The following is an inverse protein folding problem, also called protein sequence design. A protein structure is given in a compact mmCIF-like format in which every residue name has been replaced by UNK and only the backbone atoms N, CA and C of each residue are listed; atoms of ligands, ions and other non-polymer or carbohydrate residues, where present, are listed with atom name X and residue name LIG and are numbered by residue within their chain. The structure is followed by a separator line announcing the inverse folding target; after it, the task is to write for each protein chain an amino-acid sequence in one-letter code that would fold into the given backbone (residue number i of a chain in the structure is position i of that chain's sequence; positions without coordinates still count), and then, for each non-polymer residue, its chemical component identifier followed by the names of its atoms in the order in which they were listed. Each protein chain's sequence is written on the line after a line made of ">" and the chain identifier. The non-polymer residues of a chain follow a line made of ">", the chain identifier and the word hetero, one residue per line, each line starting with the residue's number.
data_IF_437812669804
#
_entry.id   IF_437812669804
#
_cell.length_a   1.000
_cell.length_b   1.000
_cell.length_c   1.000
_cell.angle_alpha   90.00
_cell.angle_beta   90.00
_cell.angle_gamma   90.00
#
_symmetry.space_group_name_H-M   'P 1'
#
loop_
_entity.id
_entity.type
_entity.pdbx_description
1 polymer ?
#
# COMPACT_ATOMS: atom_id res chain seq x y z
N UNK A 1 11.70 -15.27 3.21
CA UNK A 1 12.91 -15.37 2.21
C UNK A 1 12.02 -14.41 1.18
N UNK A 2 12.77 -13.68 0.98
CA UNK A 2 12.09 -13.32 -0.91
C UNK A 2 13.22 -13.27 -1.83
N UNK A 3 12.25 -13.69 -2.83
CA UNK A 3 12.67 -14.38 -3.88
C UNK A 3 14.21 -13.52 -4.30
N UNK A 4 15.09 -13.96 -5.12
CA UNK A 4 16.33 -13.48 -5.73
C UNK A 4 15.47 -12.35 -6.73
N UNK A 5 16.05 -11.56 -6.96
CA UNK A 5 15.36 -10.58 -8.08
C UNK A 5 16.41 -11.02 -9.46
N UNK A 6 15.43 -11.92 -9.89
CA UNK A 6 15.96 -12.34 -11.22
C UNK A 6 16.36 -11.35 -12.59
N UNK A 7 15.86 -10.12 -12.41
CA UNK A 7 15.58 -8.74 -13.12
C UNK A 7 17.18 -8.21 -12.82
N UNK A 8 18.03 -8.55 -12.06
CA UNK A 8 19.56 -7.90 -11.21
C UNK A 8 20.57 -8.25 -12.65
N UNK A 9 20.18 -9.10 -13.27
CA UNK A 9 21.16 -9.47 -14.32
C UNK A 9 20.89 -8.49 -15.73
N UNK A 10 19.98 -8.59 -16.15
CA UNK A 10 19.17 -7.96 -17.36
C UNK A 10 19.42 -6.21 -17.15
N UNK A 11 19.42 -5.93 -16.02
CA UNK A 11 18.97 -4.09 -15.44
C UNK A 11 20.99 -3.88 -15.42
N UNK A 12 21.94 -4.78 -15.48
CA UNK A 12 22.78 -4.49 -15.27
C UNK A 12 23.74 -4.42 -16.55
N UNK A 13 22.88 -5.05 -17.70
CA UNK A 13 23.20 -4.96 -18.86
C UNK A 13 23.93 -3.21 -19.75
N UNK A 14 23.35 -3.01 -19.73
CA UNK A 14 23.14 -1.52 -20.60
C UNK A 14 24.96 -0.86 -19.72
N UNK A 15 25.00 -1.30 -18.95
CA UNK A 15 25.84 -0.41 -18.19
C UNK A 15 26.88 -1.06 -17.94
N UNK A 16 26.93 -2.62 -17.70
CA UNK A 16 28.39 -3.43 -18.35
C UNK A 16 28.69 -3.11 -20.10
N UNK A 17 27.63 -3.41 -21.03
CA UNK A 17 27.96 -3.32 -22.50
C UNK A 17 28.64 -1.48 -22.93
N UNK A 18 27.97 -0.80 -22.46
CA UNK A 18 28.21 0.69 -22.17
C UNK A 18 29.56 0.79 -21.49
N UNK A 19 30.06 0.44 -20.51
CA UNK A 19 31.38 0.79 -20.53
C UNK A 19 32.75 -0.05 -20.59
N UNK A 20 32.11 -1.52 -21.09
CA UNK A 20 32.96 -2.27 -22.04
C UNK A 20 32.94 -1.53 -23.36
N UNK A 21 32.66 -1.35 -23.93
CA UNK A 21 32.00 -0.25 -25.18
C UNK A 21 32.72 1.18 -24.92
N UNK A 22 33.11 1.83 -24.13
CA UNK A 22 33.67 2.90 -24.24
C UNK A 22 35.35 2.57 -23.84
N UNK A 23 35.61 1.44 -22.79
CA UNK A 23 37.25 0.96 -22.34
C UNK A 23 37.29 0.58 -24.05
N UNK A 24 36.65 -0.26 -24.91
CA UNK A 24 37.26 -0.42 -25.51
C UNK A 24 37.44 0.55 -27.19
N UNK A 25 36.64 1.63 -26.99
CA UNK A 25 37.03 2.68 -27.92
C UNK A 25 37.87 3.68 -27.49
N UNK A 26 38.45 3.63 -26.22
CA UNK A 26 39.50 4.73 -25.46
C UNK A 26 40.58 3.85 -25.45
N UNK A 27 40.63 2.34 -25.75
CA UNK A 27 41.71 1.48 -26.30
C UNK A 27 42.72 1.61 -27.44
N UNK A 28 41.03 1.31 -27.99
CA UNK A 28 41.50 1.71 -30.10
C UNK A 28 42.18 3.27 -29.48
N UNK A 29 41.63 4.28 -29.50
CA UNK A 29 41.89 5.71 -29.51
C UNK A 29 43.52 5.64 -28.87
N UNK A 30 43.89 4.94 -28.42
CA UNK A 30 45.24 5.58 -27.54
C UNK A 30 46.62 4.38 -28.76
N UNK A 31 45.88 3.42 -28.90
CA UNK A 31 46.57 2.61 -29.91
C UNK A 31 46.80 3.04 -31.55
N UNK A 32 45.96 3.53 -31.91
CA UNK A 32 45.90 4.27 -33.38
C UNK A 32 47.03 5.54 -33.42
N UNK A 33 48.04 5.07 -34.21
CA UNK A 33 49.14 6.33 -34.07
C UNK A 33 48.21 7.99 -35.39
N UNK A 34 47.70 6.89 -36.40
CA UNK A 34 46.90 7.84 -37.10
C UNK A 34 45.52 7.75 -37.39
N UNK A 35 45.32 9.17 -36.95
CA UNK A 35 43.62 8.85 -37.15
C UNK A 35 42.78 9.86 -38.24
N UNK A 36 42.00 8.99 -39.21
CA UNK A 36 41.39 9.33 -40.13
C UNK A 36 39.92 10.30 -39.34
N UNK A 37 39.65 11.14 -40.55
CA UNK A 37 37.92 11.57 -40.00
C UNK A 37 36.89 11.13 -39.68
N UNK A 38 36.84 9.97 -40.91
CA UNK A 38 35.76 9.22 -41.05
C UNK A 38 35.87 8.16 -39.37
N UNK A 39 36.88 7.93 -39.05
CA UNK A 39 37.32 7.51 -37.69
C UNK A 39 36.97 7.98 -36.47
N UNK A 40 37.50 9.56 -36.21
CA UNK A 40 37.46 10.49 -35.41
C UNK A 40 35.41 10.88 -35.10
N UNK A 41 34.78 10.82 -35.95
CA UNK A 41 33.20 10.46 -35.97
C UNK A 41 32.85 9.51 -35.75
N UNK A 42 33.09 8.94 -35.90
CA UNK A 42 32.62 6.91 -35.56
C UNK A 42 33.47 7.07 -34.25
N UNK A 43 34.07 7.10 -33.63
CA UNK A 43 34.39 7.13 -32.37
C UNK A 43 33.61 8.14 -31.51
N UNK A 44 32.89 9.68 -31.66
CA UNK A 44 32.90 10.81 -30.93
C UNK A 44 30.95 9.65 -31.02
N UNK A 45 30.19 9.15 -31.97
CA UNK A 45 28.94 8.47 -31.89
C UNK A 45 29.32 6.96 -30.83
N UNK A 46 30.35 6.27 -30.91
CA UNK A 46 30.35 5.41 -29.93
C UNK A 46 30.17 5.64 -28.59
N UNK A 47 31.65 6.92 -28.31
CA UNK A 47 31.57 7.39 -27.26
C UNK A 47 29.91 8.35 -26.21
N UNK A 48 29.19 9.12 -27.08
CA UNK A 48 28.06 9.41 -27.10
C UNK A 48 26.71 7.69 -26.73
N UNK A 49 26.93 6.79 -27.75
CA UNK A 49 26.48 5.55 -27.63
C UNK A 49 26.31 4.60 -25.89
N UNK A 50 28.01 4.54 -25.62
CA UNK A 50 28.45 4.37 -24.72
C UNK A 50 27.68 5.12 -23.19
N UNK A 51 28.01 6.36 -22.95
CA UNK A 51 27.51 7.41 -22.01
C UNK A 51 25.84 7.29 -22.32
N UNK A 52 25.31 7.01 -23.12
CA UNK A 52 23.49 6.76 -23.51
C UNK A 52 23.72 4.95 -22.60
N UNK A 53 23.73 4.27 -22.75
CA UNK A 53 24.18 3.17 -22.58
C UNK A 53 23.95 2.88 -20.93
N UNK A 54 25.05 3.19 -20.26
CA UNK A 54 25.07 3.55 -19.03
C UNK A 54 24.11 4.34 -18.33
N UNK A 55 23.70 5.47 -18.79
CA UNK A 55 22.61 6.26 -17.82
C UNK A 55 21.44 5.55 -18.02
N UNK A 56 21.32 4.98 -19.11
CA UNK A 56 19.81 3.69 -19.44
C UNK A 56 20.01 2.99 -18.42
N UNK A 57 21.37 1.72 -17.93
CA UNK A 57 21.26 1.11 -17.17
C UNK A 57 21.09 1.62 -15.44
N UNK A 58 21.54 3.27 -15.62
CA UNK A 58 21.20 4.09 -14.13
C UNK A 58 20.30 4.28 -14.41
N UNK A 59 19.02 4.84 -14.92
CA UNK A 59 17.59 4.81 -15.13
C UNK A 59 16.98 3.32 -14.40
N UNK A 60 16.93 2.33 -15.06
CA UNK A 60 16.93 1.38 -14.77
C UNK A 60 16.79 0.47 -13.35
N UNK A 61 18.07 1.26 -12.71
CA UNK A 61 18.24 0.73 -11.39
C UNK A 61 17.45 1.68 -10.25
N UNK A 62 16.71 3.48 -11.08
CA UNK A 62 15.91 3.54 -9.85
C UNK A 62 14.79 3.06 -9.63
N UNK A 63 14.07 2.10 -10.82
CA UNK A 63 12.69 1.87 -10.53
C UNK A 63 12.19 1.01 -9.43
N UNK A 64 12.88 0.12 -8.60
CA UNK A 64 12.39 -0.12 -7.67
C UNK A 64 11.99 0.20 -6.34
N UNK A 65 10.77 0.42 -5.80
CA UNK A 65 9.93 1.35 -5.03
C UNK A 65 10.36 -0.39 -3.73
N UNK A 66 11.20 -0.07 -2.89
CA UNK A 66 11.35 -0.92 -1.89
C UNK A 66 10.50 -1.17 -0.89
N UNK A 67 9.75 -2.40 -1.08
CA UNK A 67 8.56 -2.83 -0.64
C UNK A 67 8.90 -2.91 0.72
N UNK A 68 7.71 -1.77 1.40
CA UNK A 68 8.04 -1.33 2.90
C UNK A 68 8.20 -2.57 3.86
N UNK A 69 8.97 -3.14 5.41
CA UNK A 69 9.24 -3.99 6.19
C UNK A 69 8.24 -4.06 6.72
N UNK A 70 7.51 -5.93 6.19
CA UNK A 70 6.43 -6.00 6.97
C UNK A 70 6.20 -6.50 8.17
N UNK A 71 5.62 -6.27 9.19
CA UNK A 71 5.87 -6.64 10.66
C UNK A 71 4.53 -7.53 10.71
N UNK A 72 5.05 -8.27 12.15
CA UNK A 72 3.95 -9.68 11.94
C UNK A 72 2.71 -8.67 13.26
N UNK A 73 1.49 -8.62 13.18
CA UNK A 73 0.88 -7.86 14.21
C UNK A 73 0.57 -8.54 15.46
N UNK A 74 0.47 -8.29 16.33
CA UNK A 74 0.03 -8.43 17.56
C UNK A 74 -1.11 -8.85 17.89
N UNK A 75 -1.65 -9.58 18.42
CA UNK A 75 -2.97 -10.45 18.87
C UNK A 75 -3.20 -11.60 18.32
N UNK A 76 -4.13 -11.81 18.40
CA UNK A 76 -5.42 -13.34 17.94
C UNK A 76 -6.15 -13.38 17.02
N UNK A 77 -5.88 -14.12 15.81
CA UNK A 77 -7.00 -14.48 14.66
C UNK A 77 -8.51 -14.89 15.17
N UNK A 78 -9.44 -13.46 14.53
CA UNK A 78 -10.66 -13.85 14.81
C UNK A 78 -11.86 -12.98 14.19
N UNK A 79 -12.88 -13.20 14.60
CA UNK A 79 -13.83 -12.57 13.69
C UNK A 79 -14.66 -12.49 14.82
N UNK A 80 -15.48 -11.54 15.30
CA UNK A 80 -16.69 -10.81 16.05
C UNK A 80 -17.63 -9.86 15.52
N UNK A 81 -18.67 -10.57 15.85
CA UNK A 81 -19.52 -9.79 15.00
C UNK A 81 -20.65 -9.19 15.81
N UNK A 82 -21.37 -7.93 16.28
CA UNK A 82 -22.43 -7.66 17.45
C UNK A 82 -23.48 -8.65 17.02
N UNK A 83 -24.27 -9.04 18.46
CA UNK A 83 -25.07 -9.25 19.08
C UNK A 83 -26.51 -8.85 18.40
N UNK A 84 -27.42 -9.47 18.04
CA UNK A 84 -29.01 -8.94 17.16
C UNK A 84 -28.56 -8.65 16.00
N UNK A 85 -27.34 -8.38 14.89
CA UNK A 85 -27.61 -8.26 13.27
C UNK A 85 -28.87 -8.99 12.55
N UNK A 86 -29.58 -8.80 11.80
CA UNK A 86 -30.28 -9.09 11.07
C UNK A 86 -29.20 -9.64 10.12
N UNK A 87 -29.66 -11.06 9.53
CA UNK A 87 -29.22 -12.10 9.02
C UNK A 87 -28.48 -11.56 7.77
N UNK A 88 -28.94 -10.57 6.44
CA UNK A 88 -28.23 -9.93 5.52
C UNK A 88 -27.21 -9.08 6.08
N UNK A 89 -27.69 -8.66 6.96
CA UNK A 89 -25.93 -7.50 7.62
C UNK A 89 -24.87 -8.62 7.57
N UNK A 90 -25.01 -9.39 8.54
CA UNK A 90 -24.47 -10.15 8.99
C UNK A 90 -23.50 -11.23 7.71
N UNK A 91 -24.52 -11.17 6.91
CA UNK A 91 -23.65 -12.22 5.45
C UNK A 91 -23.07 -10.90 4.70
N UNK A 92 -23.27 -9.53 4.80
CA UNK A 92 -22.89 -8.73 3.84
C UNK A 92 -21.53 -8.61 5.24
N UNK A 93 -21.42 -8.21 6.06
CA UNK A 93 -20.41 -7.47 6.83
C UNK A 93 -19.30 -9.16 6.38
N UNK A 94 -19.59 -10.42 6.76
CA UNK A 94 -19.28 -11.71 6.97
C UNK A 94 -18.40 -11.41 5.14
N UNK A 95 -18.67 -11.13 4.00
CA UNK A 95 -18.58 -10.85 2.82
C UNK A 95 -17.26 -9.72 2.74
N UNK A 96 -17.79 -8.24 2.58
CA UNK A 96 -17.24 -7.30 3.10
C UNK A 96 -15.50 -7.20 3.70
N UNK A 97 -15.66 -8.22 4.93
CA UNK A 97 -14.41 -7.95 5.56
C UNK A 97 -13.63 -8.96 5.31
N UNK A 98 -13.80 -10.21 4.35
CA UNK A 98 -13.51 -11.12 3.86
C UNK A 98 -12.80 -10.88 2.77
N UNK A 99 -13.35 -10.15 1.70
CA UNK A 99 -12.87 -9.34 0.24
C UNK A 99 -11.51 -8.43 0.78
N UNK A 100 -12.12 -7.70 1.81
CA UNK A 100 -10.78 -6.63 2.27
C UNK A 100 -9.41 -7.81 2.73
N UNK A 101 -9.81 -8.17 3.72
CA UNK A 101 -8.61 -9.07 3.77
C UNK A 101 -7.96 -9.69 3.20
N UNK A 102 -8.59 -10.67 2.08
CA UNK A 102 -8.06 -11.78 0.94
C UNK A 102 -7.44 -10.54 -0.27
N UNK A 103 -8.13 -9.83 -0.44
CA UNK A 103 -7.49 -8.79 -1.68
C UNK A 103 -6.88 -7.77 -1.59
N UNK A 104 -6.77 -7.43 -0.43
CA UNK A 104 -6.11 -5.64 -0.35
C UNK A 104 -4.91 -6.36 0.77
N UNK A 105 -3.72 -5.44 1.31
CA UNK A 105 -2.90 -5.42 2.20
C UNK A 105 -3.32 -5.94 3.82
N UNK A 106 -4.69 -5.05 3.84
CA UNK A 106 -5.70 -5.26 5.30
C UNK A 106 -4.98 -6.62 6.06
N UNK A 107 -4.73 -6.51 7.49
CA UNK A 107 -4.55 -7.90 8.17
C UNK A 107 -5.89 -7.50 9.44
N UNK A 108 -6.36 -6.00 9.79
CA UNK A 108 -7.04 -5.87 11.01
C UNK A 108 -8.14 -5.39 10.39
N UNK A 109 -9.36 -5.53 10.21
CA UNK A 109 -10.65 -4.34 10.24
C UNK A 109 -12.07 -4.16 11.44
N UNK A 110 -12.61 -2.91 11.56
CA UNK A 110 -13.29 -2.70 12.51
C UNK A 110 -14.18 -1.80 11.42
N UNK A 111 -15.65 -2.36 11.44
CA UNK A 111 -16.85 -1.81 11.41
C UNK A 111 -17.33 -0.60 12.47
N UNK A 112 -17.75 0.48 12.36
CA UNK A 112 -18.35 1.28 13.73
C UNK A 112 -19.34 1.75 12.89
N UNK A 113 -20.86 2.00 13.29
CA UNK A 113 -22.17 2.29 12.76
C UNK A 113 -23.03 2.84 13.68
N UNK A 114 -23.44 3.87 13.90
CA UNK A 114 -24.45 4.84 14.63
C UNK A 114 -23.67 4.08 16.40
N UNK A 115 -21.95 4.56 16.48
CA UNK A 115 -21.41 4.71 17.57
C UNK A 115 -21.29 3.45 17.99
N UNK A 116 -21.85 2.06 17.14
CA UNK A 116 -21.58 0.39 17.75
C UNK A 116 -20.95 -0.03 16.93
N UNK A 117 -19.47 -0.68 17.49
CA UNK A 117 -18.90 -2.04 16.66
C UNK A 117 -19.89 -2.93 16.14
N UNK A 118 -20.11 -2.65 14.82
CA UNK A 118 -20.95 -4.36 14.13
C UNK A 118 -19.91 -5.07 13.86
N UNK A 119 -18.76 -5.11 13.63
CA UNK A 119 -17.79 -6.44 13.22
C UNK A 119 -16.42 -5.84 13.53
N UNK A 120 -15.24 -7.00 14.30
CA UNK A 120 -14.16 -7.33 14.10
C UNK A 120 -13.57 -8.26 13.46
N UNK A 121 -12.51 -7.90 12.72
CA UNK A 121 -12.12 -9.40 12.15
C UNK A 121 -10.75 -9.27 11.90
N UNK A 122 -10.20 -10.28 11.58
CA UNK A 122 -8.46 -10.12 11.02
C UNK A 122 -7.65 -10.60 12.76
N UNK A 123 -6.34 -10.16 12.72
CA UNK A 123 -5.76 -9.81 14.06
C UNK A 123 -6.32 -8.60 14.86
N UNK A 124 -6.91 -9.52 16.15
CA UNK A 124 -7.75 -8.41 16.87
C UNK A 124 -6.73 -8.27 17.86
N UNK A 125 -6.97 -6.95 18.57
CA UNK A 125 -6.47 -6.17 19.55
C UNK A 125 -7.61 -6.60 20.99
N UNK A 126 -6.85 -6.71 21.86
CA UNK A 126 -7.12 -7.13 23.27
C UNK A 126 -8.27 -5.67 23.46
N UNK A 127 -8.09 -4.52 23.04
CA UNK A 127 -9.24 -3.74 23.71
C UNK A 127 -10.50 -3.92 22.27
N UNK A 128 -11.53 -3.90 22.20
CA UNK A 128 -12.70 -3.97 22.11
C UNK A 128 -13.12 -2.64 21.55
N UNK A 129 -13.06 -1.98 22.82
CA UNK A 129 -14.65 -0.38 22.73
C UNK A 129 -13.70 0.56 21.40
N UNK A 130 -14.55 0.67 20.94
CA UNK A 130 -13.84 2.05 19.42
C UNK A 130 -14.56 3.06 20.54
N UNK A 131 -13.28 4.08 20.44
CA UNK A 131 -13.51 5.35 21.12
C UNK A 131 -13.05 6.94 19.80
N UNK A 132 -14.09 6.91 19.13
CA UNK A 132 -14.03 8.00 18.58
C UNK A 132 -12.84 8.91 18.87
N UNK A 133 -11.62 8.94 18.09
CA UNK A 133 -10.70 10.47 18.88
C UNK A 133 -10.78 11.17 17.62
N UNK A 134 -10.34 12.37 17.19
CA UNK A 134 -10.14 13.39 16.30
C UNK A 134 -10.07 13.37 15.07
N UNK A 135 -10.05 12.16 14.60
CA UNK A 135 -9.26 11.52 13.50
C UNK A 135 -10.80 10.54 12.85
N UNK A 136 -11.08 10.09 13.83
CA UNK A 136 -12.18 9.08 13.31
C UNK A 136 -13.56 10.09 13.35
N UNK A 137 -13.64 11.19 13.75
CA UNK A 137 -14.55 12.24 14.17
C UNK A 137 -14.62 12.80 12.79
N UNK A 138 -13.26 13.31 12.16
CA UNK A 138 -12.77 14.22 11.49
C UNK A 138 -13.60 13.14 9.97
N UNK A 139 -13.55 11.99 10.16
CA UNK A 139 -13.83 11.54 8.70
C UNK A 139 -15.20 11.41 8.76
N UNK A 140 -15.81 11.28 9.92
CA UNK A 140 -17.79 10.78 10.58
C UNK A 140 -18.27 12.16 10.34
N UNK A 141 -17.41 13.64 10.43
CA UNK A 141 -18.08 15.03 10.33
C UNK A 141 -18.22 15.10 8.46
N UNK A 142 -16.82 15.28 8.25
CA UNK A 142 -16.37 15.86 6.78
C UNK A 142 -16.63 14.72 5.95
N UNK A 143 -16.80 13.48 5.73
CA UNK A 143 -17.41 12.69 5.08
C UNK A 143 -16.59 12.23 3.84
N UNK A 144 -14.94 12.65 4.81
CA UNK A 144 -13.50 12.24 3.85
C UNK A 144 -12.98 10.99 4.18
N UNK A 145 -12.20 10.48 4.15
CA UNK A 145 -11.73 9.67 3.97
C UNK A 145 -10.26 10.12 4.42
N UNK A 146 -9.43 9.24 5.41
CA UNK A 146 -8.34 9.93 5.98
C UNK A 146 -7.42 8.42 6.17
N UNK A 147 -6.25 8.05 5.26
CA UNK A 147 -5.09 7.17 4.78
C UNK A 147 -4.34 7.70 5.93
N UNK A 148 -3.54 7.51 6.93
CA UNK A 148 -2.46 6.93 7.79
C UNK A 148 -1.54 6.45 7.20
N UNK A 149 -0.73 6.38 6.44
CA UNK A 149 0.68 6.04 5.59
C UNK A 149 1.43 5.46 6.59
N UNK A 150 2.01 5.93 7.54
CA UNK A 150 2.91 5.34 8.51
C UNK A 150 2.41 5.80 9.62
N UNK A 151 2.09 5.18 10.54
CA UNK A 151 1.01 5.49 11.84
C UNK A 151 2.18 5.73 12.95
N UNK A 152 3.13 5.49 12.66
CA UNK A 152 4.48 5.71 13.59
C UNK A 152 4.50 7.30 13.92
N UNK A 153 4.62 8.41 12.49
CA UNK A 153 4.77 9.58 12.35
C UNK A 153 3.28 10.44 13.03
N UNK A 154 2.30 9.36 13.29
CA UNK A 154 1.27 10.52 13.78
C UNK A 154 1.04 10.43 15.21
N UNK A 155 0.99 11.31 16.24
CA UNK A 155 0.52 11.34 17.35
C UNK A 155 -0.56 10.72 18.06
N UNK A 156 -1.40 11.54 17.25
CA UNK A 156 -2.80 10.84 17.24
C UNK A 156 -3.40 9.38 17.26
N UNK A 157 -2.47 8.50 17.05
CA UNK A 157 -2.27 6.84 17.34
C UNK A 157 -2.89 6.19 18.01
N UNK A 158 -2.97 6.96 19.13
CA UNK A 158 -3.69 6.58 20.09
C UNK A 158 -4.75 6.48 20.39
N UNK A 159 -5.53 7.12 19.72
CA UNK A 159 -7.10 6.72 19.65
C UNK A 159 -7.52 5.54 18.83
N UNK A 160 -6.30 4.69 18.27
CA UNK A 160 -6.90 3.08 17.26
C UNK A 160 -6.42 1.82 18.20
N UNK A 161 -6.26 2.09 19.72
CA UNK A 161 -5.79 0.99 20.55
C UNK A 161 -6.96 -0.06 20.45
N UNK A 162 -7.70 0.03 19.70
CA UNK A 162 -8.93 -1.12 19.31
C UNK A 162 -8.23 -2.09 17.95
N UNK A 163 -7.10 -1.31 17.41
CA UNK A 163 -6.27 -1.96 16.30
C UNK A 163 -5.43 -2.69 16.78
N UNK A 164 -4.45 -3.72 16.35
CA UNK A 164 -3.16 -4.22 16.45
C UNK A 164 -2.09 -2.30 17.25
N UNK A 165 -1.37 -3.07 18.33
CA UNK A 165 -0.57 -2.02 18.87
C UNK A 165 0.75 -1.83 17.49
N UNK A 166 1.13 -2.58 17.09
CA UNK A 166 1.97 -2.67 16.09
C UNK A 166 1.39 -2.29 14.57
N UNK A 167 0.00 -2.16 14.26
CA UNK A 167 -0.37 -1.44 13.29
C UNK A 167 0.96 -0.47 12.33
N UNK A 168 1.30 -0.41 11.14
CA UNK A 168 1.90 0.50 10.42
C UNK A 168 1.36 1.40 9.23
N UNK A 169 0.04 0.96 9.00
CA UNK A 169 -0.92 1.89 8.25
C UNK A 169 -2.46 1.59 8.13
N UNK A 170 -3.10 2.69 8.37
CA UNK A 170 -4.99 2.74 8.73
C UNK A 170 -5.39 3.46 7.92
N UNK A 171 -6.50 3.22 7.11
CA UNK A 171 -7.09 3.63 6.45
C UNK A 171 -8.79 3.59 7.35
N UNK A 172 -9.11 5.21 7.48
CA UNK A 172 -10.44 5.14 7.96
C UNK A 172 -11.49 5.56 7.18
N UNK A 173 -12.41 4.69 6.26
CA UNK A 173 -13.21 5.04 5.60
C UNK A 173 -14.56 5.43 5.85
N UNK A 174 -15.08 6.78 5.57
CA UNK A 174 -16.59 6.43 5.88
C UNK A 174 -17.71 5.78 5.33
N UNK A 175 -19.07 5.29 6.34
CA UNK A 175 -19.82 4.25 5.65
C UNK A 175 -21.16 5.36 5.83
N UNK A 176 -21.24 5.40 4.62
CA UNK A 176 -22.86 6.98 4.64
C UNK A 176 -22.08 8.23 6.35
N UNK A 177 -23.03 8.69 6.39
CA UNK A 177 -23.04 9.59 7.47
C UNK A 177 -23.00 9.08 8.65
N UNK A 178 -23.17 7.62 9.36
CA UNK A 178 -23.66 7.03 10.12
C UNK A 178 -22.33 5.91 11.00
N UNK A 179 -21.32 5.57 10.09
CA UNK A 179 -20.66 4.87 10.34
C UNK A 179 -18.88 4.63 9.71
N UNK A 180 -18.25 4.41 9.71
CA UNK A 180 -16.74 4.16 9.18
C UNK A 180 -16.17 2.49 9.34
N UNK A 181 -15.67 2.45 8.34
CA UNK A 181 -14.97 1.17 8.17
C UNK A 181 -13.11 1.54 8.52
N UNK A 182 -12.92 0.74 9.26
CA UNK A 182 -11.34 0.82 9.55
C UNK A 182 -10.42 0.27 9.61
N UNK A 183 -9.52 0.03 9.03
CA UNK A 183 -8.82 -1.11 8.09
C UNK A 183 -7.44 -0.65 8.75
N UNK A 184 -6.90 -1.81 9.14
CA UNK A 184 -5.14 -1.90 9.43
C UNK A 184 -4.31 -2.64 8.63
N UNK A 185 -3.15 -1.98 8.19
CA UNK A 185 -2.09 -3.15 7.49
C UNK A 185 -0.36 -3.15 8.43
N UNK A 186 0.18 -4.21 8.15
CA UNK A 186 1.10 -4.56 8.63
C UNK A 186 2.37 -3.78 7.97
N UNK A 187 2.15 -3.32 7.04
CA UNK A 187 3.45 -2.24 6.37
C UNK A 187 3.26 -1.12 6.26
N UNK A 188 3.85 0.22 6.14
CA UNK A 188 3.61 1.88 5.96
C UNK A 188 3.53 1.59 4.61
N UNK A 189 2.65 2.85 4.39
CA UNK A 189 2.75 2.65 2.75
C UNK A 189 1.98 1.59 1.86
N UNK A 190 1.49 0.94 2.46
CA UNK A 190 1.00 -0.30 1.68
C UNK A 190 0.08 -0.50 1.12
N UNK A 191 -0.95 0.31 1.04
CA UNK A 191 -2.28 1.01 0.43
C UNK A 191 -1.93 1.36 -1.46
N UNK A 192 -2.33 1.02 -1.51
CA UNK A 192 -2.14 1.04 -3.52
C UNK A 192 -3.67 1.98 -4.06
N UNK A 193 -3.52 2.45 -5.03
CA UNK A 193 -4.49 3.36 -5.49
C UNK A 193 -5.70 2.55 -5.57
N UNK A 194 -5.67 1.56 -6.21
CA UNK A 194 -6.94 0.60 -6.34
C UNK A 194 -7.27 -0.08 -4.97
N UNK A 195 -6.54 -0.33 -4.34
CA UNK A 195 -7.01 -0.52 -2.72
C UNK A 195 -7.78 0.28 -1.99
N UNK A 196 -7.85 1.05 -2.27
CA UNK A 196 -8.04 3.09 -1.89
C UNK A 196 -9.74 2.75 -2.79
N UNK A 197 -9.91 2.73 -3.72
CA UNK A 197 -10.89 2.69 -4.51
C UNK A 197 -12.21 1.00 -4.35
N UNK A 198 -11.24 0.26 -4.13
CA UNK A 198 -11.92 -1.23 -3.78
C UNK A 198 -12.54 -0.69 -2.25
N UNK A 199 -12.13 -0.41 -1.09
CA UNK A 199 -12.10 0.17 0.36
C UNK A 199 -13.48 0.91 0.48
N UNK A 200 -13.83 2.59 -0.78
CA UNK A 200 -14.48 3.20 -1.02
C UNK A 200 -15.99 2.53 -1.53
N UNK A 201 -15.67 1.20 -2.62
CA UNK A 201 -16.82 1.00 -3.15
C UNK A 201 -17.27 0.12 -2.14
N UNK A 202 -16.43 -0.73 -1.25
CA UNK A 202 -17.41 -2.15 -0.06
C UNK A 202 -17.52 -0.96 1.46
N UNK A 203 -17.19 0.36 1.31
CA UNK A 203 -17.85 1.11 2.38
C UNK A 203 -19.46 1.73 1.74
N UNK A 204 -19.37 2.05 0.31
CA UNK A 204 -20.81 1.77 -0.02
C UNK A 204 -21.79 1.50 -0.35
N UNK A 205 -21.39 0.08 -0.67
CA UNK A 205 -21.92 -0.90 -0.49
C UNK A 205 -22.28 -1.45 0.75
N UNK A 206 -21.90 -1.25 2.06
CA UNK A 206 -22.21 -1.59 3.52
C UNK A 206 -23.05 -0.23 3.55
N UNK A 207 -22.78 0.84 3.18
CA UNK A 207 -24.28 1.93 3.67
C UNK A 207 -25.21 1.52 3.38
N UNK A 208 -25.52 1.00 1.91
CA UNK A 208 -26.59 0.54 1.40
C UNK A 208 -27.14 -0.65 2.09
N UNK A 209 -26.90 -1.21 2.55
CA UNK A 209 -26.96 -2.24 2.99
C UNK A 209 -27.36 -2.31 4.72
N UNK A 210 -26.65 -1.56 5.73
CA UNK A 210 -26.64 -0.67 6.88
C UNK A 210 -28.19 0.07 6.60
N UNK A 211 -28.07 1.25 5.77
CA UNK A 211 -29.09 2.07 6.14
C UNK A 211 -30.50 1.11 5.82
N UNK A 212 -30.42 0.21 4.62
CA UNK A 212 -32.00 -0.45 4.66
C UNK A 212 -32.18 -1.36 5.87
N UNK A 213 -31.53 -1.78 6.87
CA UNK A 213 -31.65 -2.69 7.53
C UNK A 213 -31.70 -2.29 9.07
N UNK A 214 -30.37 -1.41 9.28
CA UNK A 214 -30.67 -0.70 11.07
C UNK A 214 -31.55 0.80 10.69
N UNK A 215 -31.72 1.53 9.80
CA UNK A 215 -32.33 2.49 10.08
C UNK A 215 -33.80 1.78 10.40
N UNK A 216 -34.31 1.06 10.29
CA UNK A 216 -35.40 1.38 10.60
C UNK A 216 -36.09 1.05 11.80
N UNK A 217 -35.75 2.48 12.69
CA UNK A 217 -36.03 2.36 14.16
C UNK A 217 -36.58 3.68 14.33
N UNK A 218 -37.75 3.71 13.79
CA UNK A 218 -38.41 5.05 14.13
C UNK A 218 -40.21 4.51 13.45
#
# INVERSE_FOLDING_TARGET
>A
MAKPDQNQVLRRLPIVVGALAGTLLLVNRLLTPNLTDAQARSDALGVILSALLILTGLLWQRIQPRSPDAVKLVGEEGLELASNLPEAVRLELAWASQILLTNTVTRSLVVLYQGRVLLRRGILATNAEVKPGPILQRVLEKQKPVYLVDVKAYPGRIEFDYLPENTQGIICQPIGNQGALILAANAPRSYTKQDENWVEAIADKLDNTLSHHLSVTI
#
